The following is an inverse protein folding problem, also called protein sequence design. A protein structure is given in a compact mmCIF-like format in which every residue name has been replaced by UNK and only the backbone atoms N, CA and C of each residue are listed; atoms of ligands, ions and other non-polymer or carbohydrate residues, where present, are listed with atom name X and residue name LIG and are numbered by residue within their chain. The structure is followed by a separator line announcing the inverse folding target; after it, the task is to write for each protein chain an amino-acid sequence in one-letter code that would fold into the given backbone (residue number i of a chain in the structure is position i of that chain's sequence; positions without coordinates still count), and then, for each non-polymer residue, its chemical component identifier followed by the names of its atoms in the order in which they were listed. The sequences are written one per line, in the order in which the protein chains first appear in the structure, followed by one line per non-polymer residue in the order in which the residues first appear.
data_IF_509606483223
#
_entry.id   IF_509606483223
#
_cell.length_a   1.000
_cell.length_b   1.000
_cell.length_c   1.000
_cell.angle_alpha   90.00
_cell.angle_beta   90.00
_cell.angle_gamma   90.00
#
_symmetry.space_group_name_H-M   'P 1'
#
loop_
_entity.id
_entity.type
_entity.pdbx_description
1 polymer ?
#
# COMPACT_ATOMS: atom_id res chain seq x y z
N UNK A 1 72.85 39.81 -29.23
CA UNK A 1 71.93 38.51 -29.03
C UNK A 1 71.25 38.80 -28.14
N UNK A 2 69.53 38.67 -28.49
CA UNK A 2 68.43 38.80 -27.91
C UNK A 2 67.78 37.82 -27.63
N UNK A 3 67.58 37.63 -26.16
CA UNK A 3 67.04 36.29 -25.73
C UNK A 3 65.42 36.59 -25.64
N UNK A 4 64.44 35.69 -26.36
CA UNK A 4 63.15 36.11 -26.39
C UNK A 4 62.88 34.96 -25.34
N UNK A 5 62.72 35.65 -24.04
CA UNK A 5 61.62 34.56 -22.97
C UNK A 5 60.22 34.14 -23.42
N UNK A 6 60.05 33.22 -24.13
CA UNK A 6 58.71 32.70 -24.06
C UNK A 6 58.13 31.98 -22.60
N UNK A 7 57.16 33.23 -22.35
CA UNK A 7 55.90 32.99 -21.40
C UNK A 7 55.09 31.68 -21.79
N UNK A 8 54.97 30.65 -21.03
CA UNK A 8 54.07 29.45 -21.34
C UNK A 8 52.96 29.86 -20.23
N UNK A 9 51.49 30.14 -20.84
CA UNK A 9 50.64 30.31 -19.99
C UNK A 9 49.97 29.07 -19.74
N UNK A 10 49.68 28.76 -18.27
CA UNK A 10 49.10 27.53 -17.73
C UNK A 10 47.71 27.69 -18.38
N UNK A 11 47.50 26.64 -18.90
CA UNK A 11 45.99 25.94 -19.52
C UNK A 11 45.03 25.71 -18.76
N UNK A 12 44.46 26.24 -18.27
CA UNK A 12 43.30 25.52 -16.81
C UNK A 12 42.19 25.15 -17.63
N UNK A 13 42.02 23.39 -17.83
CA UNK A 13 40.88 23.50 -17.82
C UNK A 13 39.87 23.21 -17.14
N UNK A 14 38.77 23.97 -17.05
CA UNK A 14 37.72 24.13 -16.53
C UNK A 14 36.91 22.89 -16.99
N UNK A 15 37.09 21.69 -15.42
CA UNK A 15 36.14 20.56 -16.41
C UNK A 15 34.61 21.16 -15.63
N UNK A 16 34.22 21.29 -16.89
CA UNK A 16 32.50 21.25 -17.16
C UNK A 16 31.81 20.26 -16.28
N UNK A 17 30.62 20.70 -15.52
CA UNK A 17 30.02 19.68 -14.77
C UNK A 17 29.20 18.64 -16.07
N UNK A 18 29.71 17.41 -15.85
CA UNK A 18 28.95 16.66 -16.53
C UNK A 18 27.60 16.45 -16.30
N UNK A 19 26.94 16.74 -16.91
CA UNK A 19 24.87 16.65 -16.76
C UNK A 19 24.92 15.37 -17.13
N UNK A 20 25.31 14.47 -15.94
CA UNK A 20 24.93 12.86 -15.86
C UNK A 20 23.42 12.65 -16.77
N UNK A 21 23.31 12.18 -17.74
CA UNK A 21 22.04 11.57 -18.40
C UNK A 21 21.22 11.09 -17.12
N UNK A 22 19.98 11.41 -17.68
CA UNK A 22 19.38 10.41 -16.50
C UNK A 22 18.98 9.02 -16.69
N UNK A 23 19.19 8.12 -15.59
CA UNK A 23 19.36 6.86 -15.73
C UNK A 23 18.10 6.13 -16.65
N UNK A 24 17.99 5.73 -17.86
CA UNK A 24 17.34 4.94 -18.25
C UNK A 24 17.23 3.18 -18.55
N UNK A 25 16.41 3.00 -18.00
CA UNK A 25 16.32 1.29 -17.73
C UNK A 25 16.49 0.37 -19.30
N UNK A 26 17.79 -0.05 -19.54
CA UNK A 26 18.08 -1.18 -21.00
C UNK A 26 17.14 -2.69 -20.47
N UNK A 27 16.78 -3.28 -19.78
CA UNK A 27 16.43 -4.00 -19.77
C UNK A 27 14.87 -4.22 -18.92
N UNK A 28 14.46 -5.41 -18.86
CA UNK A 28 12.56 -5.61 -17.60
C UNK A 28 13.44 -4.78 -16.36
N UNK A 29 12.06 -4.34 -15.84
CA UNK A 29 11.84 -3.89 -14.81
C UNK A 29 11.09 -5.25 -13.66
N UNK A 30 11.29 -5.65 -12.68
CA UNK A 30 10.73 -6.25 -12.21
C UNK A 30 10.09 -5.86 -11.00
N UNK A 31 8.76 -5.84 -10.35
CA UNK A 31 7.87 -5.79 -9.37
C UNK A 31 8.03 -6.47 -8.56
N UNK A 32 8.06 -6.76 -7.27
CA UNK A 32 7.76 -7.64 -6.32
C UNK A 32 6.67 -7.26 -5.84
N UNK A 33 5.52 -8.11 -5.70
CA UNK A 33 4.05 -8.01 -4.76
C UNK A 33 4.33 -9.16 -3.85
N UNK A 34 3.60 -8.84 -2.52
CA UNK A 34 3.68 -9.45 -1.37
C UNK A 34 2.25 -10.28 -1.11
N UNK A 35 1.76 -9.48 -2.36
CA UNK A 35 0.33 -10.05 -2.39
C UNK A 35 -0.54 -11.06 -3.13
N UNK A 36 -1.17 -12.13 -2.85
CA UNK A 36 -2.55 -12.37 -4.04
C UNK A 36 -2.10 -11.73 -4.95
N UNK A 37 -2.28 -12.13 -6.32
CA UNK A 37 -2.89 -11.63 -7.85
C UNK A 37 -4.47 -11.13 -7.29
N UNK A 38 -4.96 -10.15 -8.14
CA UNK A 38 -6.06 -9.55 -7.70
C UNK A 38 -6.24 -8.59 -6.79
N UNK A 39 -5.42 -8.52 -6.12
CA UNK A 39 -5.19 -7.09 -5.13
C UNK A 39 -5.06 -6.39 -5.43
N UNK A 40 -5.44 -5.33 -4.42
CA UNK A 40 -5.05 -3.93 -5.06
C UNK A 40 -3.41 -3.30 -4.99
N UNK A 41 -2.59 -4.15 -4.28
CA UNK A 41 -0.85 -4.15 -4.56
C UNK A 41 -0.72 -4.55 -6.29
N UNK A 42 -1.41 -5.81 -6.55
CA UNK A 42 -1.07 -6.43 -8.10
C UNK A 42 -1.86 -5.52 -8.91
N UNK A 43 -3.04 -4.90 -9.03
CA UNK A 43 -3.80 -4.43 -9.56
C UNK A 43 -2.92 -3.27 -9.70
N UNK A 44 -2.52 -2.32 -8.84
CA UNK A 44 -1.41 -0.89 -9.02
C UNK A 44 -0.45 -1.15 -9.89
N UNK A 45 0.43 -2.01 -9.52
CA UNK A 45 1.31 -2.51 -10.33
C UNK A 45 1.37 -2.99 -11.80
N UNK A 46 0.01 -3.73 -12.03
CA UNK A 46 -0.23 -4.30 -13.32
C UNK A 46 -0.32 -2.77 -13.90
N UNK A 47 -1.48 -2.11 -13.91
CA UNK A 47 -1.55 -0.64 -14.24
C UNK A 47 -0.42 0.35 -14.60
N UNK A 48 0.35 0.24 -13.72
CA UNK A 48 1.97 0.87 -14.52
C UNK A 48 2.22 0.18 -15.25
N UNK A 49 2.85 -1.06 -15.05
CA UNK A 49 3.12 -1.77 -15.89
C UNK A 49 2.52 -1.78 -17.49
N UNK A 50 1.34 -1.65 -17.72
CA UNK A 50 0.81 -1.69 -19.06
C UNK A 50 0.97 -0.31 -19.50
N UNK A 51 1.11 0.51 -18.81
CA UNK A 51 1.48 1.94 -19.07
C UNK A 51 2.76 2.37 -19.77
N UNK A 52 3.73 1.79 -18.56
CA UNK A 52 5.51 1.76 -19.39
C UNK A 52 5.71 0.89 -20.54
N UNK A 53 4.33 -0.01 -20.57
CA UNK A 53 4.98 -1.08 -22.12
C UNK A 53 4.16 -0.59 -22.96
N UNK A 54 3.19 0.08 -22.87
CA UNK A 54 2.36 0.68 -24.05
C UNK A 54 2.85 1.96 -24.40
N UNK A 55 3.36 3.00 -23.82
CA UNK A 55 3.77 4.43 -24.04
C UNK A 55 5.30 4.58 -24.25
N UNK A 56 5.90 3.65 -23.59
CA UNK A 56 7.14 3.43 -24.00
C UNK A 56 8.06 2.53 -23.57
N UNK A 57 7.33 1.31 -24.30
CA UNK A 57 7.91 -0.45 -24.63
C UNK A 57 8.88 -0.33 -23.74
N UNK A 58 8.52 -0.27 -22.73
CA UNK A 58 9.48 -0.55 -21.41
C UNK A 58 8.85 -1.40 -20.61
N UNK A 59 9.37 -3.01 -21.05
CA UNK A 59 8.80 -4.12 -20.14
C UNK A 59 8.72 -4.20 -18.54
N UNK A 60 7.95 -4.47 -18.27
CA UNK A 60 7.44 -4.60 -16.54
C UNK A 60 6.67 -5.50 -15.80
N UNK A 61 7.73 -6.34 -15.59
CA UNK A 61 7.34 -8.15 -14.70
C UNK A 61 6.68 -7.95 -13.06
N UNK A 62 5.49 -8.29 -13.19
CA UNK A 62 5.07 -8.11 -11.46
C UNK A 62 4.76 -9.74 -11.32
N UNK A 63 5.93 -9.86 -10.57
CA UNK A 63 6.10 -11.23 -9.23
C UNK A 63 5.50 -11.12 -8.05
N UNK A 64 4.44 -12.05 -8.32
CA UNK A 64 3.48 -11.90 -6.72
C UNK A 64 4.32 -13.27 -5.48
N UNK A 65 4.93 -12.74 -4.49
CA UNK A 65 5.61 -13.92 -3.81
C UNK A 65 4.88 -13.57 -2.33
N UNK A 66 3.81 -14.20 -1.84
CA UNK A 66 3.14 -13.41 -0.77
C UNK A 66 3.63 -14.66 0.68
N UNK A 67 3.65 -13.94 1.32
CA UNK A 67 3.52 -14.64 2.43
C UNK A 67 4.12 -13.99 3.95
N UNK A 68 3.85 -13.95 4.87
CA UNK A 68 4.36 -13.26 6.25
C UNK A 68 3.94 -11.82 6.18
N UNK A 69 2.61 -11.57 5.82
CA UNK A 69 2.08 -10.17 5.40
C UNK A 69 2.78 -9.44 4.87
N UNK A 70 2.95 -10.20 3.63
CA UNK A 70 3.76 -9.54 2.59
C UNK A 70 5.38 -8.97 2.26
N UNK A 71 6.06 -9.47 3.55
CA UNK A 71 7.61 -9.08 3.86
C UNK A 71 8.72 -10.21 3.02
N UNK A 72 7.98 -11.19 2.62
CA UNK A 72 8.81 -12.07 1.84
C UNK A 72 8.89 -11.03 0.53
N UNK A 73 8.28 -10.71 0.07
CA UNK A 73 8.29 -9.38 -1.23
C UNK A 73 9.39 -8.33 -0.91
N UNK A 74 9.05 -7.89 -0.03
CA UNK A 74 10.12 -6.87 0.83
C UNK A 74 11.34 -7.25 1.05
N UNK A 75 11.83 -8.08 2.35
CA UNK A 75 12.57 -9.01 1.60
C UNK A 75 13.40 -9.36 0.86
N UNK A 76 13.04 -9.67 -0.14
CA UNK A 76 13.64 -9.75 -1.76
C UNK A 76 14.01 -9.05 -2.75
N UNK A 77 13.07 -7.82 -2.19
CA UNK A 77 13.70 -6.08 -2.62
C UNK A 77 14.78 -5.51 -2.02
N UNK A 78 14.91 -5.99 -0.67
CA UNK A 78 16.28 -5.46 0.44
C UNK A 78 17.39 -6.17 -0.53
N UNK A 79 17.10 -7.61 -0.33
CA UNK A 79 18.42 -8.01 -1.27
C UNK A 79 18.64 -8.36 -2.43
N UNK A 80 17.99 -7.54 -3.18
CA UNK A 80 18.49 -7.35 -4.52
C UNK A 80 19.57 -6.46 -5.04
N UNK A 81 20.29 -6.02 -6.13
CA UNK A 81 20.92 -5.57 -6.68
C UNK A 81 20.49 -3.72 -6.45
N UNK A 82 21.13 -2.90 -6.11
CA UNK A 82 20.39 -1.73 -6.21
C UNK A 82 20.74 -0.84 -7.42
N UNK A 83 20.36 -1.32 -8.52
CA UNK A 83 20.73 -0.83 -9.78
C UNK A 83 19.39 -0.56 -10.40
N UNK A 84 18.06 -0.78 -9.66
CA UNK A 84 16.78 -0.12 -9.97
C UNK A 84 15.99 -1.03 -10.84
N UNK A 85 16.44 -2.92 -11.20
CA UNK A 85 15.98 -3.76 -11.89
C UNK A 85 15.09 -4.29 -11.20
N UNK A 86 14.87 -4.17 -9.54
CA UNK A 86 14.35 -5.16 -8.62
C UNK A 86 13.77 -4.17 -7.73
N UNK A 87 12.58 -4.05 -7.80
CA UNK A 87 11.23 -2.92 -7.01
C UNK A 87 10.32 -3.94 -6.43
N UNK A 88 9.85 -3.22 -5.53
CA UNK A 88 8.22 -3.86 -4.72
C UNK A 88 7.72 -2.92 -4.41
N UNK A 89 6.34 -3.77 -4.26
CA UNK A 89 5.03 -2.50 -3.87
C UNK A 89 5.25 -2.75 -1.92
N UNK A 90 5.18 -1.82 -1.50
CA UNK A 90 5.56 -1.52 0.03
C UNK A 90 3.88 -0.83 0.13
N UNK A 91 3.07 -1.46 1.50
CA UNK A 91 1.99 -0.83 2.04
C UNK A 91 2.02 0.04 2.71
N UNK A 92 1.16 0.69 3.30
CA UNK A 92 1.02 1.55 4.50
C UNK A 92 1.21 0.12 5.57
N UNK A 93 -0.25 -0.78 5.78
CA UNK A 93 0.34 -2.01 6.26
C UNK A 93 2.24 -2.45 7.44
N UNK A 94 2.63 -2.51 5.94
CA UNK A 94 4.04 -2.78 6.25
C UNK A 94 4.98 -2.03 6.85
N UNK A 95 4.80 -0.63 6.35
CA UNK A 95 5.92 0.45 6.16
C UNK A 95 5.47 1.61 7.37
N UNK A 96 4.07 2.08 7.72
CA UNK A 96 3.77 2.63 8.47
C UNK A 96 3.00 1.92 10.24
N UNK A 97 2.02 0.87 9.95
CA UNK A 97 1.50 0.44 10.84
C UNK A 97 2.31 -1.00 11.62
N UNK A 98 2.72 -1.75 10.88
CA UNK A 98 3.32 -2.73 11.45
C UNK A 98 4.85 -2.42 12.45
N UNK A 99 5.23 -1.57 12.11
CA UNK A 99 6.62 -0.44 12.83
C UNK A 99 6.27 0.05 14.36
N UNK A 100 4.75 -0.14 14.35
CA UNK A 100 4.66 0.83 15.43
C UNK A 100 3.83 -0.28 16.49
N UNK A 101 2.91 -0.93 15.84
CA UNK A 101 1.98 -2.24 16.71
C UNK A 101 3.43 -3.17 17.55
N UNK A 102 3.48 -3.14 18.89
CA UNK A 102 3.74 -3.43 19.71
C UNK A 102 3.83 -5.31 19.49
N UNK A 103 4.97 -6.22 19.43
CA UNK A 103 5.15 -7.70 19.38
C UNK A 103 4.99 -8.33 17.95
N UNK A 104 5.20 -7.14 16.42
CA UNK A 104 5.29 -7.36 15.43
C UNK A 104 6.40 -8.13 14.75
N UNK A 105 6.35 -8.78 14.12
CA UNK A 105 7.50 -9.86 13.68
C UNK A 105 7.90 -8.97 11.96
N UNK A 106 8.80 -8.39 12.27
CA UNK A 106 9.16 -7.38 10.61
C UNK A 106 10.30 -8.16 10.36
N UNK A 107 10.73 -8.86 9.59
CA UNK A 107 12.05 -9.81 8.95
C UNK A 107 13.52 -8.82 8.48
N UNK A 108 13.32 -7.53 8.52
CA UNK A 108 14.32 -6.77 8.15
C UNK A 108 13.56 -5.29 8.40
N UNK A 109 14.71 -4.64 8.54
CA UNK A 109 15.32 -3.02 9.09
C UNK A 109 14.76 -2.44 7.65
N UNK A 110 13.32 -2.05 7.41
CA UNK A 110 12.74 -1.23 6.68
C UNK A 110 13.62 0.09 6.16
N UNK A 111 13.88 0.83 7.12
CA UNK A 111 14.58 2.30 7.57
C UNK A 111 16.00 2.32 7.09
N UNK A 112 16.76 1.30 7.23
CA UNK A 112 17.79 0.76 6.50
C UNK A 112 18.13 -0.09 5.40
N UNK A 113 17.02 -0.92 5.06
CA UNK A 113 17.14 -1.77 3.79
C UNK A 113 16.65 -1.38 2.84
N UNK A 114 15.29 -0.48 3.18
CA UNK A 114 14.74 -0.34 1.84
C UNK A 114 14.55 1.25 1.46
N UNK A 115 14.53 1.63 0.16
CA UNK A 115 14.59 3.08 0.27
C UNK A 115 12.53 3.33 -0.65
N UNK A 116 11.91 4.69 0.19
CA UNK A 116 10.84 4.66 -1.02
C UNK A 116 11.36 5.30 -1.75
N UNK A 117 10.82 5.20 -2.97
CA UNK A 117 10.83 5.35 -4.19
C UNK A 117 9.40 6.63 -4.65
N UNK A 118 8.33 6.51 -4.65
CA UNK A 118 6.95 6.87 -5.10
C UNK A 118 5.79 6.29 -4.74
N UNK A 119 5.36 7.25 -3.83
CA UNK A 119 3.89 6.63 -3.48
C UNK A 119 2.88 6.77 -4.85
N UNK A 120 2.12 5.39 -5.10
CA UNK A 120 1.56 5.76 -6.50
C UNK A 120 0.05 5.94 -6.13
N UNK A 121 -0.31 5.11 -5.27
CA UNK A 121 -2.02 5.41 -5.57
C UNK A 121 -2.57 4.96 -3.67
N UNK A 122 -3.92 5.66 -3.56
CA UNK A 122 -4.27 5.29 -2.25
C UNK A 122 -5.56 4.96 -2.45
N UNK A 123 -6.68 4.10 -1.78
CA UNK A 123 -7.71 3.49 -1.88
C UNK A 123 -8.34 3.59 -0.22
N UNK A 124 -10.26 3.79 -0.23
CA UNK A 124 -10.39 4.07 0.96
C UNK A 124 -10.57 2.47 1.13
N UNK A 125 -10.64 2.30 2.21
CA UNK A 125 -11.56 0.93 2.86
C UNK A 125 -12.94 0.98 3.26
N UNK A 126 -13.68 -0.37 3.40
CA UNK A 126 -14.89 -0.39 3.81
C UNK A 126 -15.03 -1.39 4.72
N UNK A 127 -15.76 -1.80 5.66
CA UNK A 127 -15.88 -2.65 5.97
C UNK A 127 -17.13 -3.50 5.54
N UNK A 128 -16.72 -4.88 4.94
CA UNK A 128 -17.64 -6.06 4.03
C UNK A 128 -17.77 -6.75 5.56
N UNK A 129 -18.87 -7.23 5.02
CA UNK A 129 -19.89 -9.14 6.13
C UNK A 129 -20.15 -9.48 4.75
N UNK A 130 -20.50 -10.54 5.19
CA UNK A 130 -21.02 -12.29 4.43
C UNK A 130 -22.83 -11.93 4.65
N UNK A 131 -23.35 -12.22 3.54
CA UNK A 131 -24.67 -11.80 3.05
C UNK A 131 -25.70 -11.81 4.17
N UNK A 132 -25.12 -13.17 4.77
CA UNK A 132 -26.35 -13.83 5.44
C UNK A 132 -25.98 -13.63 7.66
N UNK A 133 -25.09 -12.61 7.37
CA UNK A 133 -24.80 -11.92 8.86
C UNK A 133 -26.12 -11.27 9.89
N UNK A 134 -26.05 -11.89 10.74
CA UNK A 134 -27.11 -11.54 11.92
C UNK A 134 -27.15 -9.52 11.96
N UNK A 135 -26.63 -8.80 11.38
CA UNK A 135 -26.06 -7.43 11.29
C UNK A 135 -26.11 -6.64 10.42
N UNK A 136 -26.98 -5.41 10.04
CA UNK A 136 -26.66 -5.17 8.74
C UNK A 136 -26.02 -4.09 8.85
N UNK A 137 -25.90 -3.21 9.83
CA UNK A 137 -25.31 -1.99 10.30
C UNK A 137 -24.21 -1.68 11.11
N UNK A 138 -23.64 -0.79 11.08
CA UNK A 138 -22.01 -0.71 12.21
C UNK A 138 -22.98 -0.93 14.13
N UNK A 139 -24.09 -0.73 14.60
CA UNK A 139 -24.15 -0.53 15.51
C UNK A 139 -24.82 -1.88 15.59
N UNK A 140 -25.41 -2.74 14.62
CA UNK A 140 -25.78 -3.56 15.24
C UNK A 140 -25.00 -4.97 15.09
N UNK A 141 -23.72 -4.61 14.54
CA UNK A 141 -22.63 -5.39 14.31
C UNK A 141 -21.89 -5.44 15.83
N UNK A 142 -21.83 -4.20 16.55
CA UNK A 142 -21.11 -3.75 17.45
C UNK A 142 -21.87 -4.76 18.82
N UNK A 143 -23.45 -4.37 18.68
CA UNK A 143 -24.49 -4.60 19.58
C UNK A 143 -24.55 -6.51 19.87
N UNK A 144 -24.17 -6.68 18.39
CA UNK A 144 -23.97 -8.37 18.23
C UNK A 144 -22.67 -9.23 18.95
N UNK A 145 -21.90 -8.51 18.67
CA UNK A 145 -20.12 -8.94 19.24
C UNK A 145 -19.95 -8.69 20.46
N UNK A 146 -20.81 -7.55 21.26
CA UNK A 146 -21.28 -7.48 22.40
C UNK A 146 -21.77 -8.35 23.13
N UNK A 147 -22.66 -9.12 22.58
CA UNK A 147 -24.08 -10.02 22.92
C UNK A 147 -23.12 -11.47 22.84
N UNK A 148 -21.95 -11.18 21.97
CA UNK A 148 -21.09 -12.77 21.79
C UNK A 148 -19.87 -12.86 21.81
N UNK A 149 -19.41 -12.82 22.89
CA UNK A 149 -17.86 -12.62 22.65
C UNK A 149 -17.02 -13.84 21.72
N UNK A 150 -15.95 -13.42 20.92
CA UNK A 150 -15.63 -14.74 20.56
C UNK A 150 -16.51 -15.36 19.36
N UNK A 151 -17.62 -14.65 19.15
CA UNK A 151 -18.35 -15.24 18.05
C UNK A 151 -17.81 -15.01 16.48
N UNK A 152 -17.71 -13.45 16.30
CA UNK A 152 -17.71 -12.78 15.08
C UNK A 152 -15.83 -13.36 14.67
N UNK A 153 -15.70 -13.49 13.34
CA UNK A 153 -14.41 -13.18 12.90
C UNK A 153 -14.26 -12.65 11.89
N UNK A 154 -13.16 -12.18 11.98
CA UNK A 154 -12.56 -10.74 11.22
C UNK A 154 -11.54 -11.23 9.95
N UNK A 155 -11.24 -11.52 8.88
CA UNK A 155 -10.04 -11.64 7.81
C UNK A 155 -9.43 -10.67 7.87
N UNK A 156 -8.02 -10.76 7.69
CA UNK A 156 -6.98 -9.94 7.78
C UNK A 156 -5.67 -10.40 6.35
N UNK A 157 -5.38 -9.78 5.93
CA UNK A 157 -4.12 -9.97 4.69
C UNK A 157 -3.12 -10.32 5.58
N UNK A 158 -2.56 -10.70 6.74
CA UNK A 158 -1.78 -11.16 7.58
C UNK A 158 -1.78 -10.54 8.94
N UNK A 159 -0.68 -10.84 9.65
CA UNK A 159 -0.37 -10.18 11.16
C UNK A 159 0.03 -8.91 10.49
N UNK A 160 -0.37 -7.50 11.19
CA UNK A 160 0.43 -6.54 10.84
C UNK A 160 -0.20 -5.38 9.96
N UNK A 161 -1.15 -5.96 9.01
CA UNK A 161 -1.87 -5.85 8.00
C UNK A 161 -2.75 -4.66 8.01
N UNK A 162 -3.00 -3.73 7.49
CA UNK A 162 -3.79 -2.51 8.13
C UNK A 162 -5.39 -3.15 7.91
N UNK A 163 -5.50 -4.05 7.25
CA UNK A 163 -7.00 -4.95 7.90
C UNK A 163 -7.19 -5.28 9.06
N UNK A 164 -6.26 -6.45 9.80
CA UNK A 164 -6.30 -6.40 11.18
C UNK A 164 -6.66 -5.09 12.30
N UNK A 165 -5.49 -4.15 11.48
CA UNK A 165 -5.74 -3.21 12.65
C UNK A 165 -6.58 -2.51 12.43
N UNK A 166 -7.68 -2.43 11.29
CA UNK A 166 -8.75 -1.55 10.79
C UNK A 166 -9.95 -2.48 12.09
N UNK A 167 -9.85 -3.94 11.99
CA UNK A 167 -11.06 -4.79 12.94
C UNK A 167 -10.57 -4.45 14.26
N UNK A 168 -9.39 -4.69 14.78
CA UNK A 168 -8.90 -4.35 16.02
C UNK A 168 -9.42 -3.00 16.56
N UNK A 169 -9.05 -1.91 16.00
CA UNK A 169 -9.27 -0.59 16.01
C UNK A 169 -10.97 -0.44 16.05
N UNK A 170 -11.66 -0.92 15.69
CA UNK A 170 -13.36 -1.01 15.32
C UNK A 170 -13.37 -1.70 17.20
N UNK A 171 -12.61 -2.80 17.34
CA UNK A 171 -13.25 -3.71 18.41
C UNK A 171 -12.28 -2.95 19.84
N UNK A 172 -11.98 -2.12 19.67
CA UNK A 172 -11.00 -0.95 20.69
C UNK A 172 -11.86 0.12 20.83
N UNK A 173 -12.44 0.93 19.88
CA UNK A 173 -13.03 2.14 20.04
C UNK A 173 -14.56 1.94 20.42
N UNK A 174 -15.36 0.45 20.01
CA UNK A 174 -16.21 -0.41 20.75
C UNK A 174 -16.89 -0.73 21.39
N UNK A 175 -15.79 -0.34 22.54
CA UNK A 175 -15.20 -0.92 24.08
C UNK A 175 -15.03 -2.02 24.13
N UNK A 176 -13.77 -2.76 23.72
CA UNK A 176 -13.20 -3.78 23.29
C UNK A 176 -13.72 -5.49 22.89
N UNK A 177 -14.26 -5.19 21.90
CA UNK A 177 -15.28 -6.70 21.41
C UNK A 177 -14.40 -7.43 21.03
N UNK A 178 -14.79 -8.68 21.47
CA UNK A 178 -14.11 -10.12 21.09
C UNK A 178 -13.85 -10.85 20.34
N UNK A 179 -13.09 -10.30 18.88
CA UNK A 179 -13.40 -10.95 17.65
C UNK A 179 -12.36 -12.09 17.74
N UNK A 180 -12.83 -12.97 16.42
CA UNK A 180 -11.53 -13.83 15.95
C UNK A 180 -11.10 -13.57 14.61
N UNK A 181 -9.36 -13.40 14.93
CA UNK A 181 -8.65 -12.90 13.77
C UNK A 181 -8.30 -14.35 12.82
N UNK A 182 -8.82 -14.27 11.21
CA UNK A 182 -8.41 -15.26 10.31
C UNK A 182 -7.46 -14.40 9.51
N UNK A 183 -6.25 -15.00 9.55
CA UNK A 183 -5.18 -14.15 8.70
C UNK A 183 -5.29 -15.44 6.97
N UNK A 184 -5.21 -14.38 6.06
CA UNK A 184 -4.91 -14.47 4.21
C UNK A 184 -3.85 -14.27 3.95
N UNK A 185 -3.86 -14.79 2.85
CA UNK A 185 -2.58 -14.06 1.64
C UNK A 185 -2.81 -13.43 0.75
N UNK A 186 -3.58 -12.47 1.30
CA UNK A 186 -4.24 -11.13 0.38
C UNK A 186 -5.63 -11.54 0.25
N UNK A 187 -6.03 -9.77 -0.18
CA UNK A 187 -7.63 -9.29 -0.24
C UNK A 187 -8.69 -10.27 -0.71
N UNK A 188 -8.03 -10.94 -1.89
CA UNK A 188 -8.78 -11.53 -2.87
C UNK A 188 -9.43 -13.00 -2.22
N UNK A 189 -8.50 -13.79 -1.48
CA UNK A 189 -8.80 -14.95 -0.63
C UNK A 189 -10.01 -14.92 0.63
N UNK A 190 -9.29 -13.56 1.44
CA UNK A 190 -10.00 -12.95 2.33
C UNK A 190 -11.75 -12.32 1.97
N UNK A 191 -11.99 -11.67 0.57
CA UNK A 191 -12.99 -11.52 0.39
C UNK A 191 -14.03 -12.80 -0.50
N UNK A 192 -13.15 -13.58 -0.66
CA UNK A 192 -14.05 -15.27 -1.13
C UNK A 192 -14.36 -15.89 -0.44
N UNK A 193 -13.56 -15.49 0.97
CA UNK A 193 -14.03 -16.83 2.52
C UNK A 193 -15.38 -15.88 3.00
N UNK A 194 -15.08 -14.68 3.09
CA UNK A 194 -16.25 -13.57 3.63
C UNK A 194 -17.96 -13.86 2.82
N UNK A 195 -17.61 -13.93 1.46
CA UNK A 195 -18.59 -14.35 0.55
C UNK A 195 -19.24 -15.58 0.46
N UNK A 196 -18.14 -17.02 1.17
CA UNK A 196 -18.77 -17.97 1.19
C UNK A 196 -19.08 -18.60 2.55
N UNK A 197 -19.30 -17.16 3.40
CA UNK A 197 -19.31 -17.19 5.25
C UNK A 197 -18.47 -18.12 6.19
N UNK A 198 -17.44 -18.52 5.70
CA UNK A 198 -16.72 -18.99 6.50
C UNK A 198 -15.74 -17.80 7.56
N UNK A 199 -16.17 -17.04 6.98
CA UNK A 199 -15.35 -15.38 8.03
C UNK A 199 -16.65 -14.43 7.78
N UNK A 200 -16.89 -13.40 8.71
CA UNK A 200 -17.82 -12.80 8.93
C UNK A 200 -17.84 -11.54 8.89
N UNK A 201 -16.18 -11.00 8.25
CA UNK A 201 -16.08 -9.34 8.11
C UNK A 201 -15.07 -9.71 7.74
N UNK A 202 -14.85 -8.29 6.89
CA UNK A 202 -13.67 -8.14 6.24
C UNK A 202 -13.39 -6.47 6.51
N UNK A 203 -12.31 -5.88 6.61
CA UNK A 203 -12.14 -4.48 6.32
C UNK A 203 -10.83 -4.40 4.89
N UNK A 204 -11.93 -4.01 3.81
CA UNK A 204 -11.23 -4.02 2.28
C UNK A 204 -11.12 -3.13 1.93
N UNK A 205 -10.16 -3.16 0.72
CA UNK A 205 -10.03 -2.00 -0.24
C UNK A 205 -11.00 -2.01 -1.15
N UNK A 206 -11.97 -0.31 -1.36
CA UNK A 206 -12.61 -0.37 -2.09
C UNK A 206 -12.69 -1.00 -3.85
N UNK A 207 -11.51 -0.98 -4.20
CA UNK A 207 -10.75 -1.37 -4.95
C UNK A 207 -11.70 -2.99 -5.50
N UNK A 208 -11.31 -3.84 -4.30
CA UNK A 208 -11.40 -5.08 -4.34
C UNK A 208 -12.89 -5.88 -4.16
N UNK A 209 -13.71 -4.97 -3.64
CA UNK A 209 -15.14 -5.63 -3.29
C UNK A 209 -15.86 -5.11 -4.33
N UNK A 210 -16.20 -4.04 -4.88
CA UNK A 210 -17.34 -3.64 -5.58
C UNK A 210 -18.24 -4.45 -6.74
N UNK A 211 -17.25 -5.52 -6.86
CA UNK A 211 -17.71 -6.34 -7.96
C UNK A 211 -18.32 -7.17 -7.18
N UNK A 212 -18.41 -7.57 -6.29
CA UNK A 212 -18.63 -8.91 -5.09
C UNK A 212 -19.62 -7.91 -4.43
N UNK A 213 -19.68 -6.66 -3.91
CA UNK A 213 -21.15 -5.59 -3.42
C UNK A 213 -21.88 -5.73 -4.40
N UNK A 214 -21.57 -5.15 -5.80
CA UNK A 214 -22.81 -5.13 -6.83
C UNK A 214 -23.44 -6.98 -7.01
N UNK A 215 -22.58 -7.92 -6.88
CA UNK A 215 -23.21 -9.05 -7.11
C UNK A 215 -23.92 -9.75 -6.14
N UNK A 216 -23.84 -8.77 -4.83
CA UNK A 216 -24.90 -9.21 -4.08
C UNK A 216 -24.53 -10.51 -3.54
N UNK A 217 -22.88 -10.69 -3.01
CA UNK A 217 -22.40 -11.82 -2.87
C UNK A 217 -21.98 -11.45 -1.33
N UNK A 218 -21.60 -10.09 -1.18
CA UNK A 218 -21.45 -9.50 0.55
C UNK A 218 -21.67 -8.65 0.19
N UNK A 219 -22.06 -7.62 1.83
CA UNK A 219 -22.53 -6.83 2.02
C UNK A 219 -21.95 -5.69 2.62
N UNK A 220 -21.79 -4.80 1.85
CA UNK A 220 -20.72 -3.47 2.89
C UNK A 220 -21.71 -2.83 3.49
N UNK A 221 -21.38 -2.41 4.74
CA UNK A 221 -21.47 -2.01 5.86
C UNK A 221 -21.28 -0.44 5.88
N UNK A 222 -20.12 -0.24 5.79
CA UNK A 222 -19.80 1.66 5.95
C UNK A 222 -18.07 1.60 5.17
N UNK A 223 -18.30 2.70 4.53
CA UNK A 223 -16.71 3.09 4.65
C UNK A 223 -16.17 4.12 5.49
N UNK A 224 -14.66 3.15 5.26
CA UNK A 224 -13.55 4.03 6.44
C UNK A 224 -13.33 5.24 5.94
N UNK A 225 -13.44 6.45 5.67
CA UNK A 225 -13.82 7.46 4.80
C UNK A 225 -14.20 8.72 5.72
N UNK A 226 -13.77 10.25 5.70
CA UNK A 226 -14.27 11.22 5.94
C UNK A 226 -15.42 11.82 4.92
N UNK A 227 -14.89 11.35 3.42
CA UNK A 227 -16.47 11.62 2.47
C UNK A 227 -16.33 10.46 1.47
N UNK A 228 -17.68 10.42 0.90
CA UNK A 228 -17.70 9.67 -0.12
C UNK A 228 -17.15 9.16 -0.85
N UNK A 229 -17.19 7.45 -1.60
CA UNK A 229 -16.42 7.46 -2.78
C UNK A 229 -17.07 7.67 -3.59
N UNK A 230 -16.37 8.31 -5.21
CA UNK A 230 -17.25 7.81 -6.12
C UNK A 230 -17.65 6.14 -6.87
N UNK A 231 -17.03 5.60 -6.19
CA UNK A 231 -17.43 3.94 -6.29
C UNK A 231 -18.17 3.46 -5.55
N UNK A 232 -18.99 4.36 -4.13
CA UNK A 232 -19.51 3.63 -3.45
C UNK A 232 -20.33 4.79 -2.96
N UNK A 233 -20.96 5.80 -3.52
CA UNK A 233 -21.57 7.51 -3.35
C UNK A 233 -22.32 6.84 -1.69
N UNK A 234 -23.02 5.64 -1.79
CA UNK A 234 -24.44 5.92 -0.79
C UNK A 234 -24.11 5.10 0.11
N UNK A 235 -22.55 4.55 0.71
CA UNK A 235 -22.30 3.75 1.70
C UNK A 235 -21.88 4.51 2.80
N UNK A 236 -22.68 4.11 3.72
CA UNK A 236 -22.55 5.24 4.95
C UNK A 236 -21.06 5.32 5.20
N UNK A 237 -20.84 6.47 5.91
CA UNK A 237 -19.51 6.49 6.30
C UNK A 237 -19.27 6.42 7.91
N UNK A 238 -18.48 5.26 8.23
CA UNK A 238 -17.96 4.42 8.92
C UNK A 238 -17.82 5.57 10.44
N UNK A 239 -16.96 6.72 9.77
CA UNK A 239 -16.05 7.47 10.79
C UNK A 239 -17.91 8.58 11.31
N UNK A 240 -19.08 8.18 11.01
CA UNK A 240 -20.00 8.79 11.56
C UNK A 240 -20.30 7.93 12.77
N UNK A 241 -20.15 6.95 12.98
CA UNK A 241 -20.58 6.07 13.88
C UNK A 241 -19.18 6.05 15.15
N UNK A 242 -18.35 6.01 14.36
CA UNK A 242 -16.98 5.83 15.11
C UNK A 242 -15.50 6.81 14.17
N UNK A 243 -15.60 8.11 14.63
CA UNK A 243 -14.89 9.29 14.25
C UNK A 243 -13.98 9.27 14.04
N UNK A 244 -13.20 8.06 14.88
CA UNK A 244 -11.95 7.80 14.47
C UNK A 244 -11.09 7.26 13.63
N UNK A 245 -12.00 6.25 12.61
CA UNK A 245 -12.04 5.25 11.95
C UNK A 245 -11.66 5.50 10.12
N UNK A 246 -11.36 6.62 10.12
CA UNK A 246 -10.60 7.25 9.05
C UNK A 246 -9.11 6.25 8.40
N UNK A 247 -9.39 5.71 7.50
CA UNK A 247 -8.60 4.61 7.38
C UNK A 247 -8.52 4.87 5.71
N UNK A 248 -7.49 5.37 4.86
CA UNK A 248 -7.21 5.74 3.61
C UNK A 248 -6.13 4.82 3.54
N UNK A 249 -5.76 3.27 2.78
CA UNK A 249 -4.54 2.86 2.62
C UNK A 249 -4.01 3.29 1.48
N UNK A 250 -2.76 2.92 1.11
CA UNK A 250 -1.89 2.91 -0.31
C UNK A 250 -0.90 2.35 0.05
N UNK A 251 -0.67 2.46 -1.51
CA UNK A 251 0.67 1.40 -2.36
C UNK A 251 1.85 2.26 -2.80
N UNK A 252 3.01 1.99 -2.52
CA UNK A 252 3.86 2.85 -2.99
C UNK A 252 5.34 1.98 -3.65
N UNK A 253 6.11 2.38 -4.35
CA UNK A 253 7.31 1.26 -4.50
C UNK A 253 8.19 2.09 -3.92
N UNK A 254 9.30 1.10 -3.96
CA UNK A 254 10.48 0.89 -2.29
C UNK A 254 11.09 0.21 -3.31
N UNK A 255 12.26 0.60 -3.04
CA UNK A 255 13.98 -0.43 -3.39
C UNK A 255 14.80 -0.89 -2.33
N UNK A 256 15.95 -1.58 -2.92
CA UNK A 256 16.81 -1.47 -2.11
C UNK A 256 17.74 -0.05 -1.64
N UNK A 257 18.13 -0.65 -0.31
CA UNK A 257 19.20 0.17 0.11
C UNK A 257 20.26 0.84 -0.32
N UNK A 258 20.78 1.85 -0.52
CA UNK A 258 21.89 1.90 -1.82
C UNK A 258 21.15 2.18 -2.99
N UNK A 259 20.03 1.95 -3.69
CA UNK A 259 19.64 2.90 -5.13
C UNK A 259 20.19 4.32 -5.04
N UNK A 260 20.93 4.07 -6.07
CA UNK A 260 21.86 5.93 -7.21
C UNK A 260 20.39 6.74 -7.01
N UNK A 261 20.47 7.76 -6.85
CA UNK A 261 19.94 8.90 -6.52
C UNK A 261 19.01 9.20 -7.78
N UNK A 262 19.95 9.49 -8.72
CA UNK A 262 19.54 9.61 -10.09
C UNK A 262 18.49 8.64 -10.69
N UNK A 263 18.86 6.90 -10.19
CA UNK A 263 17.98 5.82 -10.38
C UNK A 263 16.79 6.19 -9.45
N UNK A 264 16.89 6.36 -8.79
CA UNK A 264 15.49 6.59 -8.21
C UNK A 264 14.36 7.83 -7.97
N UNK A 265 15.16 8.94 -8.97
CA UNK A 265 14.77 9.91 -9.52
C UNK A 265 14.04 9.50 -10.68
N UNK A 266 14.44 8.79 -11.62
CA UNK A 266 14.29 8.06 -12.90
C UNK A 266 12.97 7.17 -12.65
N UNK A 267 13.24 6.15 -11.77
CA UNK A 267 11.76 5.53 -10.95
C UNK A 267 10.61 6.03 -10.70
N UNK A 268 10.90 7.20 -9.59
CA UNK A 268 9.82 8.10 -9.50
C UNK A 268 9.15 8.81 -10.58
N UNK A 269 9.47 9.22 -11.15
CA UNK A 269 9.11 9.86 -12.33
C UNK A 269 8.36 8.58 -13.65
N UNK A 270 9.00 7.51 -13.49
CA UNK A 270 8.18 6.52 -14.52
C UNK A 270 7.07 6.10 -13.97
N UNK A 271 7.15 5.50 -12.69
CA UNK A 271 6.19 5.11 -12.42
C UNK A 271 4.70 6.20 -11.98
N UNK A 272 4.97 7.11 -11.43
CA UNK A 272 3.93 8.34 -11.05
C UNK A 272 3.71 8.72 -12.44
N UNK A 273 4.30 9.14 -13.63
CA UNK A 273 3.65 9.51 -15.04
C UNK A 273 3.01 8.29 -15.50
N UNK A 274 3.07 6.79 -15.34
CA UNK A 274 2.63 5.80 -15.27
C UNK A 274 0.97 6.04 -14.32
N UNK A 275 1.15 6.10 -13.42
CA UNK A 275 -0.55 5.78 -12.63
C UNK A 275 -1.30 7.18 -12.72
N UNK A 276 -0.89 8.40 -12.71
CA UNK A 276 -1.05 9.15 -13.44
C UNK A 276 -1.55 9.75 -14.81
N UNK A 277 -1.22 8.96 -15.57
CA UNK A 277 -1.73 8.92 -17.05
C UNK A 277 -3.05 8.96 -17.25
N UNK A 278 -3.78 10.13 -17.85
CA UNK A 278 -4.92 10.75 -18.49
C UNK A 278 -5.52 9.30 -18.49
N UNK A 279 -5.26 8.20 -19.47
CA UNK A 279 -5.57 7.30 -20.18
C UNK A 279 -6.22 5.87 -19.15
N UNK A 280 -5.69 6.48 -17.99
CA UNK A 280 -5.67 5.51 -16.54
C UNK A 280 -6.87 5.67 -15.63
N UNK A 281 -7.19 7.77 -16.19
CA UNK A 281 -8.23 7.98 -14.96
C UNK A 281 -9.40 6.89 -14.63
N UNK A 282 -10.20 6.39 -16.27
CA UNK A 282 -11.07 5.66 -15.86
C UNK A 282 -11.26 4.25 -15.10
N UNK A 283 -10.07 3.38 -15.31
CA UNK A 283 -9.49 2.60 -14.95
C UNK A 283 -9.28 2.39 -13.57
N UNK A 284 -8.07 3.69 -12.78
CA UNK A 284 -8.14 3.70 -11.23
C UNK A 284 -9.77 4.13 -11.08
N UNK A 285 -10.20 4.81 -11.67
CA UNK A 285 -11.69 5.36 -10.98
C UNK A 285 -12.62 4.08 -10.53
N UNK A 286 -12.49 3.17 -11.52
CA UNK A 286 -13.58 2.09 -11.69
C UNK A 286 -12.93 0.79 -11.04
N UNK A 287 -11.72 1.37 -10.13
CA UNK A 287 -10.95 0.25 -9.30
C UNK A 287 -10.71 0.83 -7.68
N UNK A 288 -11.56 2.14 -7.64
CA UNK A 288 -11.73 3.39 -6.42
C UNK A 288 -9.91 3.42 -5.63
N UNK A 289 -9.21 3.65 -7.03
CA UNK A 289 -7.74 4.09 -6.92
C UNK A 289 -7.79 5.35 -7.03
N UNK A 290 -7.35 6.25 -6.30
CA UNK A 290 -6.64 7.25 -6.62
C UNK A 290 -5.15 7.14 -6.74
N UNK A 291 -4.84 8.15 -7.58
CA UNK A 291 -3.22 8.55 -8.09
C UNK A 291 -2.49 9.35 -6.98
N UNK A 292 -1.48 8.92 -5.95
CA UNK A 292 -1.08 9.78 -5.05
C UNK A 292 0.17 10.25 -5.58
N UNK A 293 0.61 10.15 -6.73
CA UNK A 293 2.05 10.56 -7.49
C UNK A 293 3.21 11.41 -6.18
N UNK A 294 3.34 10.78 -5.53
CA UNK A 294 4.20 11.67 -4.42
C UNK A 294 5.65 10.70 -4.59
N UNK A 295 6.73 11.91 -4.96
CA UNK A 295 7.99 11.61 -4.99
C UNK A 295 8.78 11.17 -4.13
N UNK A 296 10.13 10.92 -3.74
CA UNK A 296 10.95 10.00 -3.08
C UNK A 296 10.66 10.62 -1.77
N UNK A 297 10.90 11.84 -1.57
CA UNK A 297 11.42 12.76 -0.46
C UNK A 297 9.41 12.86 0.19
N UNK A 298 8.67 13.63 -0.75
CA UNK A 298 6.76 13.24 -0.12
C UNK A 298 6.51 12.32 0.43
N UNK A 299 6.78 11.17 -0.04
CA UNK A 299 6.94 9.69 0.12
C UNK A 299 7.14 8.74 1.61
N UNK A 300 8.23 9.68 1.91
CA UNK A 300 9.18 9.16 2.86
C UNK A 300 8.62 9.96 4.42
N UNK A 301 8.15 11.42 3.93
CA UNK A 301 7.45 12.20 4.89
C UNK A 301 6.14 11.87 5.61
N UNK A 302 5.52 11.37 4.18
CA UNK A 302 4.41 10.80 4.15
C UNK A 302 4.20 8.92 4.81
N UNK A 303 4.91 8.29 4.93
CA UNK A 303 5.45 7.52 5.75
C UNK A 303 5.66 7.38 7.20
N UNK A 304 6.40 8.40 7.72
CA UNK A 304 6.86 9.04 9.04
C UNK A 304 5.15 9.86 9.60
N UNK A 305 5.18 10.07 8.84
CA UNK A 305 3.39 11.40 9.19
C UNK A 305 2.50 10.39 9.53
N UNK A 306 2.40 9.20 8.95
CA UNK A 306 1.76 8.41 9.19
C UNK A 306 1.78 7.10 10.19
N UNK A 307 2.91 6.77 10.65
CA UNK A 307 3.89 6.23 11.74
C UNK A 307 3.50 6.91 12.77
N UNK A 308 3.53 7.97 13.14
CA UNK A 308 3.05 8.99 14.40
C UNK A 308 1.44 8.89 14.42
N UNK A 309 1.00 8.93 13.43
CA UNK A 309 -0.41 8.50 13.02
C UNK A 309 -1.08 7.66 14.23
N UNK A 310 -0.50 6.47 13.27
CA UNK A 310 -1.06 5.11 13.71
C UNK A 310 -0.39 4.57 14.92
N UNK A 311 0.92 4.94 15.57
CA UNK A 311 1.20 4.76 16.91
C UNK A 311 0.56 5.34 18.12
N UNK A 312 -0.43 6.43 17.89
CA UNK A 312 -1.81 7.28 18.56
C UNK A 312 -2.73 6.03 18.63
N UNK A 313 -2.87 5.50 17.45
CA UNK A 313 -4.10 4.66 17.61
C UNK A 313 -3.57 3.33 18.29
N UNK A 314 -2.82 2.94 18.24
CA UNK A 314 -2.22 1.22 18.49
C UNK A 314 -1.96 1.95 19.74
N UNK A 315 -1.68 2.70 20.20
CA UNK A 315 -1.82 3.00 21.65
C UNK A 315 -3.25 3.47 22.91
N UNK A 316 -3.64 4.27 21.46
CA UNK A 316 -5.34 4.67 22.54
C UNK A 316 -6.04 3.04 22.23
N UNK A 317 -6.45 2.14 21.75
CA UNK A 317 -6.63 1.09 21.32
C UNK A 317 -5.85 -0.32 22.49
N UNK A 318 -4.75 0.06 22.62
CA UNK A 318 -4.15 -0.96 23.72
C UNK A 318 -3.76 -2.25 22.71
N UNK A 319 -3.09 -2.05 20.95
CA UNK A 319 -3.40 -3.31 20.21
C UNK A 319 -1.83 -3.46 19.95
N UNK A 320 -1.76 -4.73 19.74
CA UNK A 320 -0.87 -5.73 20.24
C UNK A 320 -0.50 -6.93 18.96
N UNK A 321 0.34 -6.95 18.26
CA UNK A 321 -0.01 -8.18 17.27
C UNK A 321 -0.14 -9.42 17.93
N UNK A 322 -0.72 -10.60 17.62
CA UNK A 322 -1.60 -11.66 18.28
C UNK A 322 -0.55 -12.44 17.45
#
# INVERSE_FOLDING_TARGET
MRRRSLLAAPFVLAAAPSLAQPWKPSQPIKILVGYAPGGTADISARIAADTLQKKQGLAVVVDNKTGAGGFIALKAVAQSPADGYTVGIGIMGQLAVGPVVPGSAIPLDLDKELVPIANLVGVPMALIVRMDAPFKTIPELVAYAKANPGKVSYASTGLGSTNQLAAEFLAAESGGLKMIHVPYRGGAPAIADVAAGNCDLFFANVSEIMGMVNGGKVRALALAATKPSPLAPDLPLLTKDIPALNINNWFGLVGPAGLPADVKASLARLFIDAVSDPANKETLAKQGLEPLGQGPADFAAYIQKDRERWAKVVKAGNIKAQ
#
